data_IF_406158336180
#
_entry.id   IF_406158336180
#
_cell.length_a   1.000
_cell.length_b   1.000
_cell.length_c   1.000
_cell.angle_alpha   90.00
_cell.angle_beta   90.00
_cell.angle_gamma   90.00
#
_symmetry.space_group_name_H-M   'P 1'
#
loop_
_entity.id
_entity.type
_entity.pdbx_description
1 polymer ?
2 non-polymer ?
3 water ?
#
# COMPACT_ATOMS: atom_id res chain seq x y z
N UNK A 7 4.46 -13.03 -23.41
CA UNK A 7 5.70 -13.19 -22.58
C UNK A 7 5.97 -11.93 -21.75
N UNK A 8 5.85 -10.76 -22.38
CA UNK A 8 6.03 -9.48 -21.70
C UNK A 8 4.92 -9.26 -20.66
N UNK A 9 3.72 -9.75 -20.98
CA UNK A 9 2.57 -9.67 -20.07
C UNK A 9 2.80 -10.53 -18.84
N UNK A 10 3.23 -11.77 -19.08
CA UNK A 10 3.56 -12.71 -18.01
C UNK A 10 4.65 -12.15 -17.12
N UNK A 11 5.63 -11.48 -17.73
CA UNK A 11 6.74 -10.91 -16.98
C UNK A 11 6.25 -9.79 -16.05
N UNK A 12 5.46 -8.84 -16.58
CA UNK A 12 4.91 -7.77 -15.73
C UNK A 12 3.97 -8.34 -14.64
N UNK A 13 3.11 -9.30 -15.02
CA UNK A 13 2.19 -9.93 -14.04
C UNK A 13 2.97 -10.53 -12.87
N UNK A 14 3.98 -11.34 -13.18
CA UNK A 14 4.78 -11.98 -12.14
C UNK A 14 5.52 -10.96 -11.29
N UNK A 15 6.11 -9.95 -11.94
CA UNK A 15 6.84 -8.88 -11.22
C UNK A 15 5.94 -8.18 -10.18
N UNK A 16 4.72 -7.86 -10.58
CA UNK A 16 3.80 -7.14 -9.72
C UNK A 16 3.28 -8.05 -8.61
N UNK A 17 2.92 -9.29 -8.95
CA UNK A 17 2.48 -10.20 -7.92
C UNK A 17 3.60 -10.52 -6.89
N UNK A 18 4.85 -10.66 -7.35
CA UNK A 18 6.00 -10.85 -6.45
C UNK A 18 6.19 -9.62 -5.54
N UNK A 19 6.12 -8.43 -6.15
CA UNK A 19 6.20 -7.18 -5.41
C UNK A 19 5.16 -7.17 -4.27
N UNK A 20 3.90 -7.48 -4.60
CA UNK A 20 2.84 -7.42 -3.58
C UNK A 20 3.06 -8.43 -2.44
N UNK A 21 3.49 -9.64 -2.78
CA UNK A 21 3.78 -10.66 -1.75
C UNK A 21 4.83 -10.16 -0.76
N UNK A 22 5.91 -9.58 -1.29
CA UNK A 22 7.02 -9.08 -0.48
C UNK A 22 6.64 -7.81 0.28
N UNK A 23 5.76 -7.00 -0.32
CA UNK A 23 5.27 -5.77 0.32
C UNK A 23 4.46 -6.14 1.59
N UNK A 24 3.55 -7.09 1.45
CA UNK A 24 2.77 -7.54 2.61
C UNK A 24 3.65 -8.11 3.70
N UNK A 25 4.64 -8.94 3.32
CA UNK A 25 5.49 -9.61 4.33
C UNK A 25 6.42 -8.60 5.03
N UNK A 26 6.91 -7.62 4.28
CA UNK A 26 7.74 -6.53 4.84
C UNK A 26 7.00 -5.83 6.00
N UNK A 27 5.73 -5.47 5.78
CA UNK A 27 4.95 -4.80 6.81
C UNK A 27 4.58 -5.73 7.97
N UNK A 28 4.17 -6.96 7.64
CA UNK A 28 3.73 -7.92 8.66
C UNK A 28 4.88 -8.35 9.58
N UNK A 29 6.09 -8.45 9.00
CA UNK A 29 7.30 -8.83 9.74
C UNK A 29 7.86 -7.64 10.56
N UNK A 30 7.24 -6.47 10.42
CA UNK A 30 7.72 -5.23 11.05
C UNK A 30 9.12 -4.84 10.54
N UNK A 31 9.41 -5.12 9.27
CA UNK A 31 10.63 -4.62 8.63
C UNK A 31 10.33 -3.27 7.97
N UNK A 32 9.92 -2.31 8.80
CA UNK A 32 9.36 -1.06 8.29
C UNK A 32 10.38 -0.24 7.50
N UNK A 33 11.65 -0.41 7.83
CA UNK A 33 12.72 0.29 7.11
C UNK A 33 12.79 -0.07 5.61
N UNK A 34 12.34 -1.27 5.24
CA UNK A 34 12.33 -1.68 3.83
C UNK A 34 11.20 -1.00 3.04
N UNK A 35 10.15 -0.58 3.75
CA UNK A 35 8.92 -0.14 3.10
C UNK A 35 9.12 1.08 2.16
N UNK A 36 9.83 2.13 2.63
CA UNK A 36 10.04 3.29 1.75
C UNK A 36 10.86 2.94 0.48
N UNK A 37 11.73 1.93 0.58
CA UNK A 37 12.57 1.52 -0.56
C UNK A 37 11.79 0.89 -1.72
N UNK A 38 10.55 0.50 -1.46
CA UNK A 38 9.67 -0.14 -2.46
C UNK A 38 9.02 0.89 -3.39
N UNK A 39 9.25 2.15 -3.10
CA UNK A 39 8.71 3.28 -3.88
C UNK A 39 9.83 4.04 -4.60
N UNK A 40 9.49 4.74 -5.68
CA UNK A 40 10.43 5.70 -6.28
C UNK A 40 10.52 6.90 -5.34
N UNK A 41 11.50 7.77 -5.56
CA UNK A 41 11.71 8.94 -4.66
C UNK A 41 10.52 9.93 -4.75
N UNK A 42 10.10 10.22 -5.98
CA UNK A 42 9.01 11.19 -6.25
C UNK A 42 7.67 10.43 -6.39
N UNK A 43 7.22 9.90 -5.27
CA UNK A 43 6.10 8.97 -5.24
C UNK A 43 4.87 9.61 -4.59
N UNK A 44 3.77 8.85 -4.61
CA UNK A 44 2.56 9.20 -3.88
C UNK A 44 1.99 7.93 -3.21
N UNK A 45 1.82 8.01 -1.90
CA UNK A 45 1.17 6.95 -1.13
C UNK A 45 0.02 7.59 -0.37
N UNK A 46 -1.17 7.04 -0.51
CA UNK A 46 -2.30 7.54 0.23
C UNK A 46 -3.28 6.43 0.59
N UNK A 47 -4.03 6.70 1.66
CA UNK A 47 -5.02 5.76 2.19
C UNK A 47 -6.34 6.58 2.29
N UNK A 48 -7.33 6.19 1.49
CA UNK A 48 -8.55 6.97 1.32
C UNK A 48 -9.77 6.07 1.36
N UNK A 49 -10.83 6.55 2.01
CA UNK A 49 -12.09 5.77 2.10
C UNK A 49 -12.76 5.63 0.74
N UNK A 50 -13.36 4.46 0.47
CA UNK A 50 -14.02 4.20 -0.82
C UNK A 50 -14.98 5.34 -1.20
N UNK A 51 -15.79 5.77 -0.26
CA UNK A 51 -16.77 6.82 -0.56
C UNK A 51 -16.14 8.19 -0.88
N UNK A 52 -14.94 8.43 -0.37
CA UNK A 52 -14.27 9.74 -0.55
C UNK A 52 -13.71 9.89 -1.94
N UNK A 53 -13.62 8.77 -2.66
CA UNK A 53 -13.07 8.74 -4.01
C UNK A 53 -14.12 9.27 -5.03
N UNK A 54 -15.19 9.87 -4.51
CA UNK A 54 -16.19 10.59 -5.33
C UNK A 54 -16.47 12.01 -4.80
N UNK A 55 -16.01 12.29 -3.58
CA UNK A 55 -16.21 13.59 -2.93
C UNK A 55 -15.38 14.64 -3.66
N UNK A 56 -15.88 15.88 -3.63
CA UNK A 56 -15.14 17.02 -4.20
C UNK A 56 -13.76 17.20 -3.59
N UNK A 57 -13.63 16.84 -2.31
CA UNK A 57 -12.34 16.91 -1.61
C UNK A 57 -12.06 15.59 -0.89
N UNK A 58 -11.55 14.58 -1.62
CA UNK A 58 -11.28 13.25 -1.05
C UNK A 58 -10.21 13.29 0.04
N UNK A 59 -10.68 13.12 1.27
CA UNK A 59 -9.85 13.18 2.43
C UNK A 59 -9.05 11.89 2.54
N UNK A 60 -7.73 12.03 2.57
CA UNK A 60 -6.87 10.90 2.82
C UNK A 60 -6.57 10.86 4.31
N UNK A 61 -6.65 9.69 4.91
CA UNK A 61 -6.33 9.52 6.33
C UNK A 61 -4.84 9.15 6.55
N UNK A 62 -4.13 8.86 5.46
CA UNK A 62 -2.68 8.72 5.49
C UNK A 62 -2.19 9.23 4.13
N UNK A 63 -1.17 10.07 4.13
CA UNK A 63 -0.80 10.75 2.90
C UNK A 63 0.70 11.10 2.87
N UNK A 64 1.39 10.64 1.83
CA UNK A 64 2.83 10.91 1.63
C UNK A 64 3.06 11.23 0.17
N UNK A 65 3.62 12.40 -0.12
CA UNK A 65 3.85 12.80 -1.51
C UNK A 65 5.33 12.88 -1.89
N UNK A 66 6.16 12.22 -1.08
CA UNK A 66 7.56 12.02 -1.36
C UNK A 66 8.08 10.85 -0.53
N UNK A 67 9.23 10.33 -0.90
CA UNK A 67 9.86 9.28 -0.10
C UNK A 67 10.25 9.78 1.28
N UNK A 68 10.60 11.07 1.37
CA UNK A 68 10.94 11.68 2.64
C UNK A 68 9.82 11.57 3.66
N UNK A 69 8.58 11.72 3.20
CA UNK A 69 7.42 11.55 4.06
C UNK A 69 7.20 10.08 4.48
N UNK A 70 7.46 9.12 3.57
CA UNK A 70 7.42 7.70 3.92
C UNK A 70 8.42 7.42 5.06
N UNK A 71 9.65 7.90 4.88
CA UNK A 71 10.72 7.68 5.84
C UNK A 71 10.40 8.36 7.16
N UNK A 72 9.81 9.55 7.09
CA UNK A 72 9.40 10.28 8.31
C UNK A 72 8.45 9.43 9.14
N UNK A 73 7.52 8.74 8.48
CA UNK A 73 6.59 7.86 9.19
C UNK A 73 7.30 6.69 9.89
N UNK A 74 8.22 6.04 9.19
CA UNK A 74 8.95 4.89 9.78
C UNK A 74 9.76 5.34 11.00
N UNK A 75 10.48 6.46 10.84
CA UNK A 75 11.25 7.07 11.95
C UNK A 75 10.37 7.36 13.17
N UNK A 76 9.22 7.98 12.94
CA UNK A 76 8.29 8.29 14.02
C UNK A 76 7.75 7.01 14.71
N UNK A 77 7.43 5.99 13.92
CA UNK A 77 6.93 4.72 14.46
C UNK A 77 8.00 4.03 15.34
N UNK A 78 9.25 4.12 14.92
CA UNK A 78 10.36 3.61 15.75
C UNK A 78 10.57 4.45 17.02
N UNK A 79 10.57 5.76 16.86
CA UNK A 79 10.82 6.66 17.98
C UNK A 79 9.73 6.52 19.05
N UNK A 80 8.47 6.54 18.64
CA UNK A 80 7.36 6.49 19.59
C UNK A 80 6.72 5.13 19.55
N UNK A 81 7.52 4.10 19.88
CA UNK A 81 7.10 2.69 19.73
C UNK A 81 5.84 2.35 20.54
N UNK A 86 0.65 -4.21 17.95
CA UNK A 86 -0.25 -5.19 17.36
C UNK A 86 0.49 -6.04 16.37
N UNK A 87 -0.09 -7.19 16.04
CA UNK A 87 0.45 -8.05 15.00
C UNK A 87 -0.46 -7.96 13.79
N UNK A 88 0.14 -7.68 12.65
CA UNK A 88 -0.59 -7.53 11.40
C UNK A 88 -0.32 -8.66 10.45
N UNK A 89 -1.31 -8.93 9.60
CA UNK A 89 -1.23 -9.96 8.61
C UNK A 89 -1.96 -9.47 7.36
N UNK A 90 -1.25 -9.38 6.25
CA UNK A 90 -1.86 -9.02 4.94
C UNK A 90 -2.12 -10.29 4.12
N UNK A 91 -3.31 -10.36 3.52
CA UNK A 91 -3.52 -11.21 2.39
C UNK A 91 -3.85 -10.32 1.19
N UNK A 92 -3.09 -10.47 0.12
CA UNK A 92 -3.26 -9.66 -1.07
C UNK A 92 -3.64 -10.55 -2.25
N UNK A 93 -4.70 -10.16 -2.94
CA UNK A 93 -5.13 -10.88 -4.12
C UNK A 93 -4.18 -10.72 -5.29
N UNK A 94 -4.36 -11.59 -6.30
CA UNK A 94 -3.63 -11.47 -7.55
C UNK A 94 -3.97 -10.13 -8.22
N UNK A 95 -2.98 -9.49 -8.82
CA UNK A 95 -3.15 -8.17 -9.45
C UNK A 95 -3.83 -8.28 -10.81
N UNK A 96 -4.72 -7.31 -11.07
CA UNK A 96 -5.27 -7.09 -12.41
C UNK A 96 -4.60 -5.90 -13.05
N UNK A 97 -3.84 -6.17 -14.11
CA UNK A 97 -3.18 -5.10 -14.85
C UNK A 97 -4.23 -4.36 -15.69
N UNK A 98 -4.29 -3.05 -15.50
CA UNK A 98 -5.31 -2.21 -16.10
C UNK A 98 -4.80 -1.30 -17.21
N UNK A 99 -3.48 -1.23 -17.41
CA UNK A 99 -2.92 -0.45 -18.50
C UNK A 99 -1.42 -0.58 -18.56
N UNK A 100 -0.88 -0.44 -19.77
CA UNK A 100 0.54 -0.55 -19.98
C UNK A 100 0.94 0.52 -20.97
N UNK A 101 1.81 1.41 -20.53
CA UNK A 101 2.41 2.39 -21.43
C UNK A 101 3.93 2.24 -21.32
N UNK A 102 4.49 1.40 -22.18
CA UNK A 102 5.90 1.08 -22.12
C UNK A 102 6.22 0.31 -20.85
N UNK A 103 7.14 0.81 -20.04
CA UNK A 103 7.48 0.12 -18.78
C UNK A 103 6.82 0.79 -17.56
N UNK A 104 5.74 1.54 -17.81
CA UNK A 104 4.88 2.02 -16.74
C UNK A 104 3.57 1.21 -16.79
N UNK A 105 3.24 0.56 -15.68
CA UNK A 105 2.11 -0.34 -15.64
C UNK A 105 1.15 0.04 -14.51
N UNK A 106 -0.12 0.18 -14.83
CA UNK A 106 -1.15 0.39 -13.81
C UNK A 106 -1.75 -0.96 -13.45
N UNK A 107 -2.06 -1.12 -12.17
CA UNK A 107 -2.67 -2.38 -11.66
C UNK A 107 -3.49 -2.13 -10.43
N UNK A 108 -4.35 -3.11 -10.12
CA UNK A 108 -5.18 -3.08 -8.91
C UNK A 108 -5.20 -4.46 -8.29
N UNK A 109 -5.24 -4.52 -6.95
CA UNK A 109 -5.29 -5.79 -6.23
C UNK A 109 -6.06 -5.62 -4.93
N UNK A 110 -6.99 -6.54 -4.65
CA UNK A 110 -7.72 -6.55 -3.40
C UNK A 110 -6.80 -6.96 -2.28
N UNK A 111 -7.08 -6.46 -1.09
CA UNK A 111 -6.33 -6.83 0.12
C UNK A 111 -7.21 -6.80 1.37
N UNK A 112 -6.79 -7.58 2.37
CA UNK A 112 -7.33 -7.47 3.71
C UNK A 112 -6.18 -7.53 4.66
N UNK A 113 -6.17 -6.59 5.61
CA UNK A 113 -5.22 -6.59 6.69
C UNK A 113 -5.96 -7.07 7.94
N UNK A 114 -5.46 -8.13 8.50
CA UNK A 114 -5.96 -8.71 9.75
C UNK A 114 -5.04 -8.28 10.90
N UNK A 115 -5.62 -8.05 12.07
CA UNK A 115 -4.85 -7.56 13.18
C UNK A 115 -5.17 -8.32 14.45
N UNK A 116 -4.12 -8.62 15.22
CA UNK A 116 -4.28 -9.30 16.50
C UNK A 116 -3.74 -8.40 17.59
N UNK A 117 -4.61 -8.04 18.53
CA UNK A 117 -4.25 -7.14 19.61
C UNK A 117 -4.09 -7.94 20.90
N UNK A 118 -3.98 -7.23 22.02
CA UNK A 118 -3.64 -7.83 23.31
C UNK A 118 -4.64 -8.88 23.83
N UNK A 119 -5.91 -8.77 23.45
CA UNK A 119 -6.93 -9.74 23.84
C UNK A 119 -6.75 -11.09 23.09
N UNK A 120 -5.93 -11.07 22.05
CA UNK A 120 -5.57 -12.29 21.31
C UNK A 120 -6.49 -12.68 20.16
N UNK A 121 -7.60 -11.96 19.99
CA UNK A 121 -8.50 -12.26 18.87
C UNK A 121 -8.00 -11.57 17.61
N UNK A 122 -8.03 -12.30 16.50
CA UNK A 122 -7.68 -11.75 15.20
C UNK A 122 -8.95 -11.22 14.53
N UNK A 123 -8.92 -9.94 14.18
CA UNK A 123 -10.06 -9.26 13.58
C UNK A 123 -9.66 -8.68 12.26
N UNK A 124 -10.66 -8.37 11.44
CA UNK A 124 -10.41 -7.65 10.21
C UNK A 124 -10.17 -6.18 10.52
N UNK A 125 -8.96 -5.70 10.25
CA UNK A 125 -8.59 -4.32 10.55
C UNK A 125 -8.92 -3.35 9.41
N UNK A 126 -8.51 -3.70 8.19
CA UNK A 126 -8.74 -2.84 7.03
C UNK A 126 -8.83 -3.69 5.77
N UNK A 127 -9.98 -3.62 5.09
CA UNK A 127 -10.18 -4.26 3.77
C UNK A 127 -10.31 -3.20 2.69
N UNK A 128 -9.76 -3.47 1.51
CA UNK A 128 -9.78 -2.49 0.41
C UNK A 128 -9.19 -3.03 -0.87
N UNK A 129 -8.77 -2.13 -1.76
CA UNK A 129 -7.99 -2.50 -2.89
C UNK A 129 -6.88 -1.48 -3.14
N UNK A 130 -5.73 -1.99 -3.52
CA UNK A 130 -4.63 -1.14 -4.03
C UNK A 130 -4.92 -0.72 -5.47
N UNK A 131 -4.76 0.56 -5.75
CA UNK A 131 -4.79 1.11 -7.12
C UNK A 131 -3.42 1.74 -7.37
N UNK A 132 -2.67 1.12 -8.27
CA UNK A 132 -1.24 1.36 -8.37
C UNK A 132 -0.78 1.84 -9.76
N UNK A 133 0.30 2.61 -9.73
CA UNK A 133 1.13 2.88 -10.91
C UNK A 133 2.54 2.42 -10.59
N UNK A 134 2.98 1.40 -11.31
CA UNK A 134 4.30 0.81 -11.17
C UNK A 134 5.27 1.32 -12.24
N UNK A 135 6.51 1.53 -11.83
CA UNK A 135 7.61 1.84 -12.72
C UNK A 135 8.46 0.56 -12.86
N UNK A 136 8.40 -0.07 -14.04
CA UNK A 136 9.13 -1.32 -14.30
C UNK A 136 10.38 -1.07 -15.15
N UNK A 137 10.85 0.18 -15.18
CA UNK A 137 12.05 0.54 -15.94
C UNK A 137 13.29 0.08 -15.20
N UNK A 138 14.40 0.00 -15.93
CA UNK A 138 15.72 -0.21 -15.33
C UNK A 138 15.87 -1.48 -14.51
N UNK A 139 15.27 -2.56 -15.00
CA UNK A 139 15.38 -3.86 -14.37
C UNK A 139 14.90 -3.92 -12.93
N UNK A 140 13.96 -3.06 -12.56
CA UNK A 140 13.45 -3.07 -11.19
C UNK A 140 11.91 -2.84 -11.12
N UNK A 141 11.34 -3.08 -9.95
CA UNK A 141 9.88 -2.88 -9.74
C UNK A 141 9.66 -2.00 -8.53
N UNK A 142 9.16 -0.78 -8.76
CA UNK A 142 8.93 0.17 -7.68
C UNK A 142 7.59 0.90 -7.92
N UNK A 143 6.93 1.29 -6.83
CA UNK A 143 5.69 2.05 -6.89
C UNK A 143 5.97 3.52 -7.19
N UNK A 144 5.38 4.01 -8.28
CA UNK A 144 5.25 5.46 -8.53
C UNK A 144 4.10 6.04 -7.66
N UNK A 145 2.97 5.33 -7.64
CA UNK A 145 1.87 5.72 -6.77
C UNK A 145 1.05 4.53 -6.32
N UNK A 146 0.64 4.58 -5.07
CA UNK A 146 -0.29 3.55 -4.47
C UNK A 146 -1.35 4.27 -3.67
N UNK A 147 -2.59 4.00 -4.04
CA UNK A 147 -3.73 4.47 -3.31
C UNK A 147 -4.46 3.25 -2.73
N UNK A 148 -4.60 3.23 -1.41
CA UNK A 148 -5.30 2.15 -0.71
C UNK A 148 -6.71 2.62 -0.48
N UNK A 149 -7.63 2.13 -1.31
CA UNK A 149 -9.04 2.54 -1.25
C UNK A 149 -9.81 1.56 -0.33
N UNK A 150 -10.19 2.02 0.87
CA UNK A 150 -10.60 1.10 1.92
C UNK A 150 -12.07 1.20 2.33
N UNK A 151 -12.59 0.07 2.80
CA UNK A 151 -13.99 -0.08 3.16
C UNK A 151 -14.23 0.14 4.67
N UNK A 152 -13.31 -0.35 5.50
CA UNK A 152 -13.48 -0.44 6.95
C UNK A 152 -13.38 0.95 7.61
N UNK A 153 -14.39 1.31 8.40
CA UNK A 153 -14.54 2.69 8.93
C UNK A 153 -13.42 3.08 9.90
N UNK A 154 -13.24 2.26 10.93
CA UNK A 154 -12.29 2.58 11.96
C UNK A 154 -10.92 2.21 11.45
N UNK A 155 -10.01 3.16 11.55
CA UNK A 155 -8.65 2.97 11.12
C UNK A 155 -7.81 3.79 12.10
N UNK A 156 -6.60 3.33 12.38
CA UNK A 156 -5.72 4.05 13.33
C UNK A 156 -5.45 5.45 12.81
N UNK A 157 -5.48 6.43 13.72
CA UNK A 157 -5.12 7.79 13.36
C UNK A 157 -3.90 8.32 14.12
N UNK A 158 -3.38 7.52 15.07
CA UNK A 158 -2.14 7.88 15.78
C UNK A 158 -1.12 6.76 15.58
N UNK A 159 0.06 7.14 15.09
CA UNK A 159 1.18 6.17 14.90
C UNK A 159 0.71 4.93 14.14
N UNK A 160 0.02 5.17 13.03
CA UNK A 160 -0.55 4.11 12.22
C UNK A 160 0.52 3.40 11.36
N UNK A 161 0.54 2.07 11.39
CA UNK A 161 1.43 1.34 10.50
C UNK A 161 0.82 1.36 9.08
N UNK A 162 1.67 1.45 8.05
CA UNK A 162 1.17 1.50 6.67
C UNK A 162 0.32 0.29 6.27
N UNK A 163 -0.63 0.55 5.37
CA UNK A 163 -1.49 -0.46 4.76
C UNK A 163 -0.80 -0.98 3.51
X LIG B 1 0.99 10.01 13.81
#
# INVERSE_FOLDING_TARGET
GXSVAAEVAQVAQSAIDDFNAAYGLCLDDDRLEQWPTLFVDDCLYQVIARENVDNGLPAAVMYCDSKGMLADRVVALRKANVFPEHFNRHLIGRAVITGVEGDQVSAEASYVVFQTRNDGETRIYNAGKYVDRFDLSGGTVRLKSRTCIYDTLRIATLLATPI
CL CL
#
